data_IF_903515554594
#
_entry.id   IF_903515554594
#
_cell.length_a   1.000
_cell.length_b   1.000
_cell.length_c   1.000
_cell.angle_alpha   90.00
_cell.angle_beta   90.00
_cell.angle_gamma   90.00
#
_symmetry.space_group_name_H-M   'P 1'
#
loop_
_entity.id
_entity.type
_entity.pdbx_description
1 polymer ?
#
# COMPACT_ATOMS: atom_id res chain seq x y z
N UNK A 1 11.41 -18.72 -3.43
CA UNK A 1 10.67 -18.26 -2.30
C UNK A 1 11.41 -16.75 -2.35
N UNK A 2 10.85 -15.52 -2.54
CA UNK A 2 11.06 -13.96 -2.51
C UNK A 2 12.19 -14.23 -0.97
N UNK A 3 12.71 -13.64 -0.61
CA UNK A 3 13.56 -13.23 0.01
C UNK A 3 13.10 -12.14 0.58
N UNK A 4 12.43 -12.06 1.90
CA UNK A 4 11.55 -10.78 2.30
C UNK A 4 12.79 -9.27 2.85
N UNK A 5 12.53 -8.08 2.03
CA UNK A 5 13.27 -6.93 2.11
C UNK A 5 13.66 -7.10 3.40
N UNK A 6 14.83 -6.44 3.65
CA UNK A 6 15.85 -6.34 4.98
C UNK A 6 14.99 -5.00 5.96
N UNK A 7 14.14 -4.43 5.16
CA UNK A 7 13.31 -3.37 6.06
C UNK A 7 12.37 -3.48 6.34
N UNK A 8 11.60 -5.00 6.37
CA UNK A 8 10.56 -5.80 6.86
C UNK A 8 10.83 -6.91 7.71
N UNK A 9 12.01 -6.51 8.21
CA UNK A 9 12.40 -7.25 9.44
C UNK A 9 11.79 -7.06 11.03
N UNK A 10 11.90 -5.57 11.14
CA UNK A 10 10.71 -4.51 11.80
C UNK A 10 9.74 -5.34 12.36
N UNK A 11 8.86 -6.01 11.28
CA UNK A 11 7.53 -6.47 11.43
C UNK A 11 7.33 -8.12 12.08
N UNK A 12 6.95 -8.67 13.38
CA UNK A 12 6.92 -9.41 14.02
C UNK A 12 5.75 -9.88 14.31
N UNK A 13 5.51 -11.14 13.53
CA UNK A 13 4.49 -12.18 14.32
C UNK A 13 4.26 -12.46 15.60
N UNK A 14 3.31 -11.91 16.33
CA UNK A 14 3.41 -12.16 17.96
C UNK A 14 2.91 -13.11 18.42
N UNK A 15 2.04 -14.30 17.05
CA UNK A 15 1.49 -15.58 17.38
C UNK A 15 -0.29 -15.05 17.83
N UNK A 16 -0.16 -13.75 18.34
CA UNK A 16 -1.33 -13.77 19.06
C UNK A 16 -2.64 -14.33 17.83
N UNK A 17 -3.48 -14.32 18.27
CA UNK A 17 -4.92 -14.73 17.38
C UNK A 17 -6.09 -14.27 18.38
N UNK A 18 -6.28 -13.05 18.05
CA UNK A 18 -7.65 -12.27 18.62
C UNK A 18 -8.58 -13.00 17.38
N UNK A 19 -9.99 -13.09 18.21
CA UNK A 19 -10.94 -13.49 17.45
C UNK A 19 -12.46 -12.62 17.97
N UNK A 20 -12.70 -12.55 16.75
CA UNK A 20 -13.96 -11.44 16.14
C UNK A 20 -14.81 -12.24 16.66
N UNK A 21 -16.58 -11.65 17.21
CA UNK A 21 -17.41 -11.73 17.40
C UNK A 21 -18.38 -12.69 16.29
N UNK A 22 -17.83 -12.91 15.26
CA UNK A 22 -18.19 -13.68 14.07
C UNK A 22 -17.70 -14.95 13.95
N UNK A 23 -16.16 -15.26 15.28
CA UNK A 23 -15.37 -16.45 15.18
C UNK A 23 -13.94 -16.44 13.96
N UNK A 24 -14.14 -15.32 13.39
CA UNK A 24 -12.79 -14.81 12.80
C UNK A 24 -11.34 -14.91 13.47
N UNK A 25 -10.36 -15.19 13.05
CA UNK A 25 -9.28 -14.83 13.73
C UNK A 25 -8.33 -13.74 12.99
N UNK A 26 -8.25 -12.43 14.11
CA UNK A 26 -7.12 -11.52 13.55
C UNK A 26 -5.59 -11.96 13.84
N UNK A 27 -5.01 -11.93 12.86
CA UNK A 27 -3.43 -11.84 13.57
C UNK A 27 -3.00 -10.42 13.88
N UNK A 28 -2.54 -10.13 14.51
CA UNK A 28 -1.24 -8.90 15.50
C UNK A 28 0.05 -9.41 14.88
N UNK A 29 0.49 -8.02 14.46
CA UNK A 29 1.74 -8.34 14.03
C UNK A 29 2.41 -6.61 15.19
N UNK A 30 3.68 -6.51 15.24
CA UNK A 30 3.98 -5.53 16.14
C UNK A 30 5.15 -5.25 15.32
N UNK A 31 5.50 -4.19 15.35
CA UNK A 31 6.51 -2.74 14.52
C UNK A 31 8.05 -2.87 15.44
N UNK A 32 8.93 -3.47 15.65
CA UNK A 32 9.90 -3.58 16.34
C UNK A 32 11.12 -2.64 16.00
N UNK A 33 10.58 -1.42 15.51
CA UNK A 33 11.96 -0.83 15.27
C UNK A 33 13.29 -0.53 16.15
N UNK A 34 14.45 -1.21 15.45
CA UNK A 34 15.77 -0.70 16.18
C UNK A 34 16.40 0.62 15.41
N UNK A 35 17.44 1.27 16.15
CA UNK A 35 18.23 1.88 15.49
C UNK A 35 19.09 1.32 14.77
N UNK A 36 18.84 0.97 13.26
CA UNK A 36 19.69 0.62 12.00
C UNK A 36 20.24 1.43 11.02
N UNK A 37 20.61 2.38 10.83
CA UNK A 37 20.94 3.37 9.76
C UNK A 37 20.89 2.41 8.25
N UNK A 38 20.97 1.01 8.08
CA UNK A 38 21.14 0.69 6.85
C UNK A 38 20.01 -0.16 6.47
N UNK A 39 19.37 -0.37 7.76
CA UNK A 39 17.60 -0.99 7.54
C UNK A 39 16.40 0.66 7.19
N UNK A 40 16.83 1.88 7.80
CA UNK A 40 16.32 2.83 7.84
C UNK A 40 16.65 3.64 6.41
N UNK A 41 18.09 3.47 5.84
CA UNK A 41 18.31 3.72 4.50
C UNK A 41 17.28 2.95 3.41
N UNK A 42 17.42 1.64 3.80
CA UNK A 42 16.51 0.68 2.77
C UNK A 42 14.84 1.48 3.23
N UNK A 43 14.39 1.53 4.04
CA UNK A 43 13.26 1.93 4.22
C UNK A 43 12.99 3.53 3.07
N UNK A 44 13.84 4.37 3.85
CA UNK A 44 13.81 5.43 2.54
C UNK A 44 13.69 5.27 1.13
N UNK A 45 14.82 4.69 0.86
CA UNK A 45 15.08 4.06 -0.76
C UNK A 45 13.47 3.76 -1.20
N UNK A 46 13.09 2.91 -0.44
CA UNK A 46 12.00 1.98 -0.77
C UNK A 46 10.56 3.02 -0.72
N UNK A 47 10.51 3.98 -0.20
CA UNK A 47 9.31 5.11 0.16
C UNK A 47 9.83 5.71 -1.49
N UNK A 48 11.15 6.54 -1.38
CA UNK A 48 11.33 7.33 -2.22
C UNK A 48 10.51 6.31 -3.55
N UNK A 49 11.12 5.41 -4.07
CA UNK A 49 10.84 4.78 -5.33
C UNK A 49 9.50 4.86 -5.33
N UNK A 50 8.37 4.83 -4.55
CA UNK A 50 6.91 4.77 -4.41
C UNK A 50 6.52 6.28 -5.43
N UNK A 51 7.05 7.16 -4.97
CA UNK A 51 7.06 8.38 -5.87
C UNK A 51 7.45 8.51 -6.84
N UNK A 52 8.95 8.04 -6.93
CA UNK A 52 10.12 8.28 -7.78
C UNK A 52 11.06 7.61 -7.50
N UNK A 53 11.20 6.97 -8.76
CA UNK A 53 12.35 6.16 -9.03
C UNK A 53 14.13 6.83 -9.11
N UNK A 54 14.65 6.75 -7.76
CA UNK A 54 15.93 6.93 -7.68
C UNK A 54 17.13 7.26 -9.17
N UNK A 55 16.96 6.72 -10.19
CA UNK A 55 17.35 6.86 -11.20
C UNK A 55 16.64 8.04 -12.37
N UNK A 56 15.51 8.47 -12.18
CA UNK A 56 14.91 9.08 -12.64
C UNK A 56 15.31 10.61 -12.23
N UNK A 57 15.43 10.60 -10.66
CA UNK A 57 15.36 12.14 -10.10
C UNK A 57 15.85 13.14 -11.05
N UNK A 58 17.13 12.63 -11.65
CA UNK A 58 18.24 13.76 -12.37
C UNK A 58 17.07 14.61 -13.26
N UNK A 59 16.65 13.36 -14.25
CA UNK A 59 16.07 13.96 -15.06
C UNK A 59 14.96 14.56 -14.94
N UNK A 60 14.15 14.26 -13.96
CA UNK A 60 12.74 14.71 -13.48
C UNK A 60 12.73 16.50 -12.63
N UNK A 61 14.15 16.55 -12.06
CA UNK A 61 15.15 17.88 -11.66
C UNK A 61 15.11 18.69 -12.32
N UNK A 62 15.61 18.01 -14.05
CA UNK A 62 16.08 19.07 -14.83
C UNK A 62 15.36 20.35 -15.25
N UNK A 63 15.76 21.70 -15.20
CA UNK A 63 15.38 22.62 -15.65
C UNK A 63 14.38 23.64 -14.19
N UNK A 64 14.89 22.79 -13.59
CA UNK A 64 14.03 23.24 -12.34
C UNK A 64 15.38 24.15 -10.94
N UNK A 65 16.19 24.15 -11.63
CA UNK A 65 17.43 24.70 -10.44
C UNK A 65 17.34 24.11 -9.00
N UNK A 66 16.60 22.72 -9.06
CA UNK A 66 16.72 22.33 -7.47
C UNK A 66 17.76 21.28 -7.35
N UNK A 67 18.07 21.04 -6.05
CA UNK A 67 18.67 19.69 -5.75
C UNK A 67 17.60 18.56 -5.52
N UNK A 68 18.60 17.25 -5.10
CA UNK A 68 17.51 16.10 -5.59
C UNK A 68 16.65 16.50 -4.05
N UNK A 69 17.46 17.14 -2.99
CA UNK A 69 16.39 16.96 -1.52
C UNK A 69 15.19 18.08 -1.89
N UNK A 70 15.82 18.93 -2.11
CA UNK A 70 14.60 20.13 -2.65
C UNK A 70 13.09 19.61 -3.41
N UNK A 71 14.42 19.26 -4.47
CA UNK A 71 12.73 18.44 -5.67
C UNK A 71 12.12 17.31 -5.01
N UNK A 72 13.03 16.54 -4.08
CA UNK A 72 12.11 15.38 -3.56
C UNK A 72 11.05 16.45 -2.47
N UNK A 73 11.41 17.13 -1.42
CA UNK A 73 10.70 17.77 -0.58
C UNK A 73 9.26 18.78 -1.18
N UNK A 74 9.92 19.61 -1.98
CA UNK A 74 8.86 20.42 -2.42
C UNK A 74 8.19 20.12 -4.16
N UNK A 75 8.80 18.99 -4.38
CA UNK A 75 7.78 18.72 -5.56
C UNK A 75 7.10 17.07 -5.92
N UNK A 76 7.49 16.04 -5.16
CA UNK A 76 7.62 14.57 -5.35
C UNK A 76 7.20 14.10 -3.81
N UNK A 77 7.22 14.08 -2.62
CA UNK A 77 7.00 14.32 -1.34
C UNK A 77 5.81 14.85 -0.76
N UNK A 78 4.99 14.31 0.22
CA UNK A 78 3.99 15.19 0.88
C UNK A 78 4.54 15.94 2.06
N UNK A 79 4.25 17.26 1.54
CA UNK A 79 4.66 17.99 2.68
C UNK A 79 3.60 18.42 3.72
N UNK A 80 3.80 18.69 5.12
CA UNK A 80 3.79 18.94 6.17
C UNK A 80 2.31 19.81 6.23
N UNK A 81 3.11 21.13 6.02
CA UNK A 81 2.36 22.43 5.95
C UNK A 81 1.21 22.63 4.88
N UNK A 82 0.92 22.21 4.30
CA UNK A 82 -0.09 22.18 3.34
C UNK A 82 -1.33 21.52 3.65
N UNK A 83 -2.44 21.85 3.93
CA UNK A 83 -4.30 21.07 3.90
C UNK A 83 -4.11 20.24 2.81
N UNK A 84 -3.23 18.60 2.49
CA UNK A 84 -4.10 18.22 1.44
C UNK A 84 -3.89 18.59 -0.20
N UNK A 85 -2.85 18.96 -0.39
CA UNK A 85 -2.66 19.82 -2.01
C UNK A 85 -2.05 18.51 -2.65
N UNK A 86 -2.51 17.64 -3.20
CA UNK A 86 -2.10 17.46 -4.87
C UNK A 86 -1.05 16.46 -4.82
N UNK A 87 -0.69 15.11 -4.79
CA UNK A 87 0.69 14.56 -5.35
C UNK A 87 -0.11 14.39 -7.22
N UNK A 88 0.25 15.53 -7.55
CA UNK A 88 0.74 15.68 -9.18
C UNK A 88 -0.59 14.44 -10.23
N UNK A 89 -0.77 13.50 -9.76
CA UNK A 89 -2.06 12.96 -10.84
C UNK A 89 -2.93 12.60 -10.56
N UNK A 90 -4.18 13.14 -10.22
CA UNK A 90 -5.42 12.68 -9.46
C UNK A 90 -6.41 13.52 -10.24
N UNK A 91 -7.25 12.74 -11.37
CA UNK A 91 -8.47 13.68 -11.98
C UNK A 91 -9.31 14.12 -11.21
N UNK A 92 -9.86 13.81 -9.55
CA UNK A 92 -11.18 14.21 -8.84
C UNK A 92 -10.36 14.51 -7.11
N UNK A 93 -11.01 15.74 -7.09
CA UNK A 93 -10.16 16.28 -5.70
C UNK A 93 -10.10 15.47 -4.34
N UNK A 94 -11.34 15.14 -4.37
CA UNK A 94 -11.87 15.07 -3.03
C UNK A 94 -12.21 13.42 -2.56
N UNK A 95 -11.78 12.77 -3.23
CA UNK A 95 -11.90 11.38 -3.21
C UNK A 95 -10.49 10.74 -3.24
N UNK A 96 -10.37 9.14 -2.05
CA UNK A 96 -9.69 8.13 -2.63
C UNK A 96 -10.20 7.94 -3.83
N UNK A 97 -9.17 7.81 -4.21
CA UNK A 97 -9.78 7.00 -6.39
C UNK A 97 -10.19 5.70 -5.16
N UNK A 98 -12.14 5.91 -6.05
CA UNK A 98 -13.05 5.10 -5.21
C UNK A 98 -12.29 3.42 -5.23
N UNK A 99 -11.90 3.05 -4.31
CA UNK A 99 -11.34 1.70 -4.03
C UNK A 99 -10.06 1.67 -2.99
N UNK A 100 -10.26 0.76 -2.27
CA UNK A 100 -8.83 -0.17 -1.55
C UNK A 100 -7.80 1.05 -1.22
N UNK A 101 -7.54 1.26 0.35
CA UNK A 101 -6.24 1.83 0.68
C UNK A 101 -5.18 0.89 -0.10
N UNK A 102 -5.26 -0.39 -0.50
CA UNK A 102 -3.53 -1.31 -0.64
C UNK A 102 -4.10 -2.36 -2.04
N UNK A 103 -3.54 -2.07 -3.04
CA UNK A 103 -3.13 -3.23 -3.89
C UNK A 103 -2.35 -3.71 -3.90
N UNK A 104 -2.43 -5.43 -3.95
CA UNK A 104 -0.84 -6.43 -4.26
C UNK A 104 -0.88 -7.00 -5.30
N UNK A 105 -0.22 -7.17 -6.15
CA UNK A 105 -0.12 -8.17 -7.18
C UNK A 105 1.01 -9.10 -6.77
N UNK A 106 0.23 -10.56 -6.81
CA UNK A 106 1.73 -11.71 -6.99
C UNK A 106 1.32 -12.45 -8.64
N UNK A 107 2.88 -12.59 -8.90
CA UNK A 107 2.98 -13.29 -10.24
C UNK A 107 3.56 -14.65 -9.85
N UNK A 108 3.57 -15.55 -10.32
CA UNK A 108 3.87 -17.08 -9.96
C UNK A 108 4.62 -17.65 -11.10
N UNK A 109 4.82 -16.97 -12.36
CA UNK A 109 5.27 -17.09 -13.37
C UNK A 109 5.55 -15.94 -13.79
N UNK A 110 7.31 -15.28 -14.39
CA UNK A 110 7.37 -14.49 -15.41
C UNK A 110 6.92 -14.38 -16.91
N UNK A 111 5.88 -13.25 -16.85
CA UNK A 111 5.75 -13.11 -18.27
C UNK A 111 4.46 -14.08 -18.76
N UNK A 112 4.06 -14.77 -17.97
CA UNK A 112 3.15 -15.74 -18.15
C UNK A 112 2.03 -16.07 -17.10
N UNK A 113 0.65 -15.40 -17.68
CA UNK A 113 -0.66 -15.59 -16.87
C UNK A 113 -0.58 -17.28 -16.26
N UNK A 114 -1.29 -17.03 -14.12
CA UNK A 114 -1.69 -18.38 -14.06
C UNK A 114 -2.79 -18.15 -13.56
N UNK A 115 -3.25 -19.02 -12.88
CA UNK A 115 -4.66 -19.42 -12.43
C UNK A 115 -3.84 -18.96 -10.85
N UNK A 116 -2.97 -19.36 -10.41
CA UNK A 116 -2.46 -19.03 -9.34
C UNK A 116 -1.93 -17.80 -8.69
N UNK A 117 -1.53 -16.75 -9.68
CA UNK A 117 -1.44 -15.71 -10.09
C UNK A 117 -2.55 -15.20 -8.57
N UNK A 118 -2.18 -13.64 -7.43
CA UNK A 118 -2.80 -13.60 -6.51
C UNK A 118 -3.34 -12.18 -6.78
N UNK A 119 -4.70 -11.35 -6.79
CA UNK A 119 -4.89 -10.10 -6.28
C UNK A 119 -4.84 -9.72 -4.85
N UNK A 120 -4.50 -8.91 -4.08
CA UNK A 120 -5.04 -9.13 -2.71
C UNK A 120 -5.37 -7.51 -2.67
N UNK A 121 -5.90 -7.32 -1.64
CA UNK A 121 -7.00 -5.73 -1.72
C UNK A 121 -6.91 -5.76 -0.48
N UNK A 122 -6.44 -4.48 0.12
CA UNK A 122 -7.00 -4.37 1.79
C UNK A 122 -7.11 -3.11 1.64
N UNK A 123 -8.52 -3.00 2.65
CA UNK A 123 -8.49 -1.39 3.25
C UNK A 123 -7.68 -1.20 4.78
N UNK A 124 -7.42 -0.06 5.21
CA UNK A 124 -6.32 -0.09 5.85
C UNK A 124 -7.29 1.01 7.18
N UNK A 125 -7.02 1.19 8.03
CA UNK A 125 -7.33 2.24 9.18
C UNK A 125 -6.26 2.52 10.08
N UNK A 126 -6.13 3.80 10.35
CA UNK A 126 -5.17 3.84 11.52
C UNK A 126 -5.80 4.69 12.35
N UNK A 127 -4.80 4.53 13.92
CA UNK A 127 -4.94 5.74 14.86
C UNK A 127 -3.68 5.60 15.44
N UNK A 128 -3.21 7.02 15.13
CA UNK A 128 -1.87 6.81 15.81
C UNK A 128 -1.99 8.26 16.76
N UNK A 129 -3.32 8.66 17.00
CA UNK A 129 -3.41 9.95 18.25
C UNK A 129 -4.26 9.11 19.07
N UNK A 130 -4.52 10.26 20.24
CA UNK A 130 -5.45 10.52 20.99
C UNK A 130 -5.57 9.07 22.42
N UNK A 131 -6.01 9.36 23.67
CA UNK A 131 -6.24 8.45 24.69
C UNK A 131 -7.02 7.38 24.40
N UNK A 132 -8.02 7.12 23.58
CA UNK A 132 -8.91 5.95 23.30
C UNK A 132 -9.39 5.28 22.52
N UNK A 133 -8.50 3.65 22.42
CA UNK A 133 -8.55 2.97 21.01
C UNK A 133 -10.65 3.35 20.21
N UNK A 134 -10.33 3.64 19.01
CA UNK A 134 -11.69 3.38 18.03
C UNK A 134 -11.59 2.17 17.57
N UNK A 135 -12.77 1.49 17.20
CA UNK A 135 -12.94 0.34 16.13
C UNK A 135 -12.69 0.48 14.54
N UNK A 136 -11.47 0.72 14.53
CA UNK A 136 -10.80 0.91 13.13
C UNK A 136 -10.80 -0.33 12.56
N UNK A 137 -10.15 -1.18 13.35
CA UNK A 137 -10.93 -2.65 12.28
C UNK A 137 -11.75 -3.22 11.52
N UNK A 138 -12.99 -3.11 12.38
CA UNK A 138 -14.40 -3.05 11.91
C UNK A 138 -15.31 -1.79 10.88
N UNK A 139 -14.25 -0.55 11.12
CA UNK A 139 -14.15 0.11 10.11
C UNK A 139 -13.52 -0.03 8.69
N UNK A 140 -12.48 -0.73 8.52
CA UNK A 140 -11.42 -1.32 7.77
C UNK A 140 -12.76 -2.67 6.93
N UNK A 141 -13.53 -3.27 7.97
CA UNK A 141 -13.97 -4.61 7.17
C UNK A 141 -15.19 -4.13 6.46
N UNK A 142 -15.81 -2.51 7.25
CA UNK A 142 -17.38 -2.54 6.41
C UNK A 142 -16.93 -1.64 5.17
N UNK A 143 -15.89 -1.14 5.07
CA UNK A 143 -15.14 -0.19 3.83
C UNK A 143 -14.87 -0.96 2.99
N UNK A 144 -14.16 -2.06 3.45
CA UNK A 144 -13.79 -3.50 2.50
C UNK A 144 -14.95 -4.29 1.68
N UNK A 145 -16.07 -4.07 2.14
CA UNK A 145 -16.98 -4.35 1.61
C UNK A 145 -17.58 -4.01 -0.02
N UNK A 146 -17.05 -2.67 0.57
CA UNK A 146 -16.82 -1.89 -1.16
C UNK A 146 -16.16 -1.53 -2.20
N UNK A 147 -14.99 -2.98 -1.40
CA UNK A 147 -13.96 -2.71 -2.65
C UNK A 147 -14.20 -3.47 -3.83
N UNK A 148 -15.19 -4.93 -3.70
CA UNK A 148 -15.30 -5.30 -4.39
C UNK A 148 -16.33 -4.58 -6.00
N UNK A 149 -16.95 -3.64 -5.80
CA UNK A 149 -17.48 -2.80 -6.82
C UNK A 149 -16.83 -1.74 -7.31
N UNK A 150 -15.28 -1.86 -7.02
CA UNK A 150 -14.45 -0.83 -7.18
C UNK A 150 -13.07 -1.38 -7.59
N UNK A 151 -12.61 -2.27 -7.50
CA UNK A 151 -11.73 -3.42 -8.22
C UNK A 151 -11.41 -2.86 -9.68
N UNK A 152 -12.72 -2.61 -10.50
CA UNK A 152 -12.38 -2.61 -11.80
C UNK A 152 -11.46 -1.36 -12.25
N UNK A 153 -12.32 -0.12 -11.45
CA UNK A 153 -11.92 1.12 -11.33
C UNK A 153 -10.18 1.57 -10.99
N UNK A 154 -9.98 0.67 -9.98
CA UNK A 154 -8.70 0.56 -9.49
C UNK A 154 -7.91 0.28 -10.16
N UNK A 155 -8.23 -0.76 -10.69
CA UNK A 155 -6.72 -1.86 -12.24
C UNK A 155 -6.88 -1.04 -13.12
N UNK A 156 -8.23 -0.43 -13.54
CA UNK A 156 -7.93 0.33 -14.70
C UNK A 156 -6.99 1.60 -14.57
N UNK A 157 -7.23 2.28 -13.30
CA UNK A 157 -6.51 3.55 -12.45
C UNK A 157 -4.83 2.90 -12.47
N UNK A 158 -4.59 2.53 -12.14
CA UNK A 158 -3.15 1.22 -12.08
C UNK A 158 -2.74 0.87 -13.08
N UNK A 159 -3.22 0.77 -14.42
CA UNK A 159 -2.77 0.48 -15.56
C UNK A 159 -2.75 1.62 -16.68
N UNK A 160 -3.42 2.77 -16.03
CA UNK A 160 -3.24 4.07 -16.93
C UNK A 160 -2.14 4.97 -16.29
N UNK A 161 -1.79 4.88 -15.41
CA UNK A 161 -0.13 5.25 -14.62
C UNK A 161 0.86 4.68 -15.00
N UNK A 162 0.78 3.11 -15.22
CA UNK A 162 1.75 2.25 -15.83
C UNK A 162 2.45 2.82 -17.39
N UNK A 163 0.94 3.26 -17.92
CA UNK A 163 1.24 3.50 -19.59
C UNK A 163 1.83 4.83 -19.14
N UNK A 164 0.99 5.51 -18.76
CA UNK A 164 1.47 7.16 -18.47
C UNK A 164 3.64 7.15 -18.08
N UNK A 165 3.58 6.30 -17.44
CA UNK A 165 5.07 6.04 -17.02
C UNK A 165 6.00 5.25 -18.08
N UNK A 166 5.18 5.05 -18.79
CA UNK A 166 5.90 4.22 -20.28
C UNK A 166 6.32 2.96 -19.84
N UNK A 167 6.13 2.31 -18.78
CA UNK A 167 5.98 0.77 -18.25
C UNK A 167 4.96 0.00 -18.72
N UNK A 168 5.00 -0.51 -20.30
CA UNK A 168 3.90 -0.70 -20.81
C UNK A 168 4.04 -2.44 -20.23
N UNK A 169 5.23 -3.00 -20.06
CA UNK A 169 5.25 -4.74 -19.26
C UNK A 169 4.40 -4.72 -17.90
N UNK A 170 4.70 -3.59 -17.02
CA UNK A 170 3.99 -3.68 -15.93
C UNK A 170 2.59 -3.81 -15.88
N UNK A 171 1.97 -2.64 -17.07
CA UNK A 171 0.72 -2.05 -17.39
C UNK A 171 -0.35 -3.53 -17.81
N UNK A 172 0.17 -4.48 -19.05
CA UNK A 172 0.52 -5.79 -19.64
C UNK A 172 -0.41 -6.79 -18.52
N UNK A 173 0.76 -6.47 -17.36
CA UNK A 173 0.61 -7.64 -16.13
C UNK A 173 -0.57 -7.12 -15.38
N UNK A 174 -1.03 -5.99 -14.96
CA UNK A 174 -2.25 -5.51 -14.44
C UNK A 174 -3.06 -5.90 -15.03
N UNK A 175 -3.20 -5.45 -16.52
CA UNK A 175 -4.50 -5.83 -17.15
C UNK A 175 -5.00 -6.94 -17.01
N UNK A 176 -4.54 -8.41 -17.04
CA UNK A 176 -4.88 -9.40 -16.89
C UNK A 176 -5.65 -9.92 -15.76
N UNK A 177 -5.88 -9.09 -14.88
CA UNK A 177 -6.85 -9.00 -13.67
C UNK A 177 -8.33 -8.40 -13.84
N UNK A 178 -8.32 -7.37 -14.99
CA UNK A 178 -9.59 -6.54 -15.57
C UNK A 178 -10.53 -7.86 -16.53
N UNK A 179 -9.91 -8.82 -16.79
CA UNK A 179 -10.58 -10.28 -17.29
C UNK A 179 -10.88 -11.64 -16.91
N UNK A 180 -11.35 -11.71 -15.56
CA UNK A 180 -11.35 -13.06 -14.43
C UNK A 180 -12.04 -14.11 -15.51
N UNK A 181 -12.89 -13.97 -16.32
CA UNK A 181 -13.43 -15.03 -17.19
C UNK A 181 -12.67 -15.75 -17.98
N UNK A 182 -12.01 -14.99 -18.76
CA UNK A 182 -10.69 -15.44 -19.72
C UNK A 182 -9.70 -15.57 -19.25
N UNK A 183 -8.66 -14.98 -17.92
CA UNK A 183 -8.05 -14.77 -17.48
C UNK A 183 -8.22 -15.52 -15.69
N UNK A 184 -8.44 -16.60 -15.09
CA UNK A 184 -8.74 -16.66 -13.87
C UNK A 184 -7.46 -16.45 -13.38
N UNK A 185 -7.77 -16.17 -11.82
CA UNK A 185 -6.83 -15.92 -10.65
C UNK A 185 -7.63 -15.93 -9.48
N UNK A 186 -6.65 -16.14 -8.58
CA UNK A 186 -7.13 -15.79 -6.75
C UNK A 186 -7.26 -14.45 -6.29
N UNK A 187 -8.81 -14.31 -5.66
CA UNK A 187 -8.62 -12.81 -4.98
C UNK A 187 -8.29 -13.29 -3.69
N UNK A 188 -7.99 -12.03 -2.75
CA UNK A 188 -7.86 -12.05 -1.42
C UNK A 188 -8.65 -10.59 -1.19
N UNK A 189 -9.37 -10.26 -0.11
CA UNK A 189 -9.56 -9.12 0.33
C UNK A 189 -9.29 -9.41 2.22
N UNK A 190 -9.35 -7.74 2.25
CA UNK A 190 -8.98 -7.77 3.83
C UNK A 190 -8.79 -6.61 4.18
N UNK A 191 -8.81 -6.58 5.79
CA UNK A 191 -9.23 -5.25 6.60
C UNK A 191 -7.90 -5.24 7.30
N UNK A 192 -7.44 -4.37 7.76
CA UNK A 192 -5.80 -4.05 8.65
C UNK A 192 -6.13 -2.51 9.71
N UNK A 193 -6.22 -3.02 10.58
CA UNK A 193 -5.89 -1.74 11.34
C UNK A 193 -4.54 -1.38 12.05
N UNK A 194 -4.13 -0.31 12.17
CA UNK A 194 -2.89 0.14 13.01
C UNK A 194 -3.35 1.10 13.81
N UNK A 195 -2.46 0.88 14.84
CA UNK A 195 -2.48 1.35 16.11
C UNK A 195 -0.96 1.85 16.62
N UNK A 196 -0.74 2.94 17.38
CA UNK A 196 0.04 2.85 18.32
C UNK A 196 -0.14 2.34 19.29
N UNK A 197 0.93 1.85 20.20
CA UNK A 197 1.39 0.67 21.32
C UNK A 197 0.61 1.01 22.74
N UNK A 198 0.23 2.74 22.99
CA UNK A 198 -0.60 3.01 23.98
C UNK A 198 -2.16 3.46 23.28
N UNK A 199 -2.47 2.75 22.70
CA UNK A 199 -3.81 2.72 22.11
C UNK A 199 -4.45 1.32 21.85
N UNK A 200 -3.47 0.17 21.94
CA UNK A 200 -3.98 -1.30 21.68
C UNK A 200 -4.10 -2.02 23.27
N UNK A 201 -5.38 -1.74 23.24
CA UNK A 201 -5.77 -2.84 24.96
C UNK A 201 -5.09 -4.35 24.68
N UNK A 202 -4.05 -4.43 25.30
CA UNK A 202 -3.63 -6.24 25.45
C UNK A 202 -4.65 -6.99 25.67
N UNK A 203 -5.50 -7.76 25.05
CA UNK A 203 -6.56 -8.83 25.47
C UNK A 203 -6.36 -9.22 27.10
N UNK A 204 -7.31 -9.18 27.67
CA UNK A 204 -7.29 -9.71 29.46
C UNK A 204 -6.81 -10.78 29.27
N UNK A 205 -5.91 -11.67 29.81
CA UNK A 205 -5.47 -12.78 30.46
C UNK A 205 -6.44 -13.45 31.10
#
# INVERSE_FOLDING_TARGET
MAKNPKHMQWLTDTGRKLRTSDGRYIKVWEFCHQRDDQILLDWAKHFRNQYCLDNQIDLLRRGTGLSRKEYLINRKFPDVAVPRARYANKIIRNESVKGSDIVGFQFIKNGKTSLKDLLAIFEVKAQLTGKKAKCRLQEAVDDSCKDLTRKADTLNAIKQRLLDGQNNAAASRVERFQNPVDKPYRDISGAVAIFSEHLFDPPKS
#
